data_IF_844885575265
#
_entry.id   IF_844885575265
#
_cell.length_a   1.000
_cell.length_b   1.000
_cell.length_c   1.000
_cell.angle_alpha   90.00
_cell.angle_beta   90.00
_cell.angle_gamma   90.00
#
_symmetry.space_group_name_H-M   'P 1'
#
loop_
_entity.id
_entity.type
_entity.pdbx_description
1 polymer ?
#
# COMPACT_ATOMS: atom_id res chain seq x y z
N UNK A 1 3.16 -3.28 -13.22
CA UNK A 1 2.51 -3.07 -12.38
C UNK A 1 2.54 -1.50 -11.85
N UNK A 2 3.52 -0.83 -11.75
CA UNK A 2 4.44 0.53 -11.06
C UNK A 2 3.07 1.43 -11.98
N UNK A 3 3.62 1.35 -13.62
CA UNK A 3 2.54 2.19 -14.19
C UNK A 3 1.26 1.95 -14.09
N UNK A 4 0.61 0.75 -13.87
CA UNK A 4 -0.82 1.10 -13.71
C UNK A 4 -1.25 1.52 -12.63
N UNK A 5 0.10 1.50 -11.11
CA UNK A 5 -0.81 2.07 -9.99
C UNK A 5 -0.51 3.78 -10.18
N UNK A 6 0.55 4.41 -10.82
CA UNK A 6 0.54 5.80 -11.64
C UNK A 6 -0.76 6.25 -12.38
N UNK A 7 -1.18 5.77 -12.82
CA UNK A 7 -2.42 5.95 -14.03
C UNK A 7 -3.35 5.93 -13.23
N UNK A 8 -3.78 5.06 -11.95
CA UNK A 8 -4.85 5.03 -11.17
C UNK A 8 -4.81 6.43 -10.26
N UNK A 9 -3.48 6.69 -9.59
CA UNK A 9 -3.02 7.65 -8.97
C UNK A 9 -3.61 8.99 -10.03
N UNK A 10 -3.15 9.14 -11.20
CA UNK A 10 -4.06 10.48 -11.32
C UNK A 10 -5.21 10.72 -11.98
N UNK A 11 -5.87 9.26 -11.90
CA UNK A 11 -7.35 9.33 -12.85
C UNK A 11 -8.01 9.53 -11.39
N UNK A 12 -7.69 9.26 -10.13
CA UNK A 12 -8.19 8.97 -8.72
C UNK A 12 -7.95 10.06 -7.77
N UNK A 13 -6.72 10.55 -8.07
CA UNK A 13 -6.13 11.35 -7.20
C UNK A 13 -5.73 10.71 -5.51
N UNK A 14 -5.25 9.55 -6.09
CA UNK A 14 -4.99 8.93 -4.66
C UNK A 14 -3.70 9.27 -4.19
N UNK A 15 -4.06 8.91 -2.83
CA UNK A 15 -2.51 9.15 -1.86
C UNK A 15 -2.22 7.60 -2.08
N UNK A 16 -0.76 7.30 -1.66
CA UNK A 16 -0.55 6.10 -2.18
C UNK A 16 1.02 6.06 -0.86
N UNK A 17 0.94 5.00 -0.25
CA UNK A 17 2.01 4.96 0.82
C UNK A 17 2.40 3.31 0.48
N UNK A 18 3.90 3.32 0.85
CA UNK A 18 4.68 1.91 1.14
C UNK A 18 4.56 1.43 2.92
N UNK A 19 4.57 0.36 3.20
CA UNK A 19 4.30 -0.39 4.26
C UNK A 19 5.31 -1.46 3.90
N UNK A 20 6.05 -1.25 5.08
CA UNK A 20 7.66 -2.39 4.62
C UNK A 20 8.06 -2.54 6.14
N UNK A 21 8.28 -3.95 5.90
CA UNK A 21 9.47 -4.75 7.19
C UNK A 21 10.94 -4.52 6.81
N UNK A 22 11.29 -3.86 5.64
CA UNK A 22 12.55 -3.56 5.32
C UNK A 22 13.69 -2.65 6.42
N UNK A 23 14.82 -3.23 6.03
CA UNK A 23 16.03 -2.45 7.12
C UNK A 23 16.34 -1.46 6.32
N UNK A 24 16.62 -0.31 7.30
CA UNK A 24 16.80 1.43 6.44
C UNK A 24 17.47 1.30 5.20
N UNK A 25 18.66 0.65 4.93
CA UNK A 25 19.50 0.54 4.41
C UNK A 25 18.82 0.04 2.77
N UNK A 26 18.37 -0.73 2.84
CA UNK A 26 17.59 -1.32 1.35
C UNK A 26 16.34 -0.75 1.45
N UNK A 27 15.25 -0.13 2.34
CA UNK A 27 14.77 1.00 2.06
C UNK A 27 14.90 2.06 1.14
N UNK A 28 15.93 2.71 1.76
CA UNK A 28 16.71 3.77 0.90
C UNK A 28 17.45 3.80 -0.27
N UNK A 29 17.59 2.12 -0.89
CA UNK A 29 18.01 2.11 -1.90
C UNK A 29 17.32 1.76 -2.66
N UNK A 30 16.09 0.97 -1.91
CA UNK A 30 14.76 0.66 -3.47
C UNK A 30 14.17 2.28 -3.56
N UNK A 31 14.38 3.34 -2.25
CA UNK A 31 13.20 4.30 -2.90
C UNK A 31 14.20 4.99 -3.86
N UNK A 32 15.70 5.67 -3.70
CA UNK A 32 16.55 5.85 -4.50
C UNK A 32 16.32 4.93 -6.52
N UNK A 33 16.57 3.89 -5.86
CA UNK A 33 16.91 2.89 -7.66
C UNK A 33 15.74 3.01 -8.27
N UNK A 34 14.56 2.80 -7.67
CA UNK A 34 12.71 2.31 -8.68
C UNK A 34 12.43 3.87 -8.67
N UNK A 35 13.00 4.84 -8.02
CA UNK A 35 12.23 6.10 -8.29
C UNK A 35 10.73 5.87 -7.80
N UNK A 36 10.75 5.37 -6.25
CA UNK A 36 9.44 5.31 -6.08
C UNK A 36 9.09 6.56 -5.00
N UNK A 37 9.77 8.08 -4.95
CA UNK A 37 9.22 9.02 -4.77
C UNK A 37 8.61 9.65 -6.13
N UNK A 38 8.49 9.51 -7.01
CA UNK A 38 7.61 9.76 -8.09
C UNK A 38 6.13 9.33 -7.97
N UNK A 39 5.94 8.39 -7.21
CA UNK A 39 4.24 7.99 -6.94
C UNK A 39 3.73 8.06 -5.41
N UNK A 40 5.00 7.65 -4.88
CA UNK A 40 4.46 7.38 -3.26
C UNK A 40 4.96 8.47 -2.42
N UNK A 41 3.21 8.35 -1.80
CA UNK A 41 3.48 9.89 -1.33
C UNK A 41 4.21 9.83 0.07
N UNK A 42 4.26 8.63 0.75
CA UNK A 42 4.89 8.37 1.87
C UNK A 42 4.91 6.85 2.16
N UNK A 43 6.37 6.51 3.09
CA UNK A 43 6.74 5.42 3.31
C UNK A 43 6.62 4.96 4.95
N UNK A 44 6.54 4.06 5.68
CA UNK A 44 5.99 3.21 7.08
C UNK A 44 6.63 1.92 7.13
N UNK A 45 8.28 2.26 7.16
CA UNK A 45 9.35 1.31 7.38
C UNK A 45 9.54 0.83 8.82
N UNK A 46 9.44 -0.11 9.36
CA UNK A 46 9.55 -0.68 10.30
C UNK A 46 10.80 0.24 11.09
N UNK A 47 12.04 -0.21 10.69
CA UNK A 47 13.31 1.07 10.64
C UNK A 47 12.86 2.05 11.29
N UNK A 48 11.74 2.81 10.78
CA UNK A 48 11.82 4.28 10.96
C UNK A 48 10.41 4.09 11.79
N UNK A 49 9.95 3.36 11.82
CA UNK A 49 8.40 3.82 13.29
C UNK A 49 8.21 2.55 14.34
N UNK A 50 9.52 1.77 14.16
CA UNK A 50 9.89 0.70 15.40
C UNK A 50 8.68 -0.07 15.64
N UNK A 51 7.85 -0.63 14.70
CA UNK A 51 6.88 -1.77 14.43
C UNK A 51 6.84 -2.12 13.28
N UNK A 52 7.09 -3.87 13.44
CA UNK A 52 6.46 -4.42 11.92
C UNK A 52 5.36 -4.53 11.56
N UNK A 53 4.92 -5.31 10.15
CA UNK A 53 3.61 -6.26 10.27
C UNK A 53 4.11 -7.98 10.65
N UNK A 54 3.26 -8.17 11.26
CA UNK A 54 2.02 -7.94 11.18
C UNK A 54 1.00 -6.98 12.36
N UNK A 55 2.09 -6.58 13.22
CA UNK A 55 1.30 -5.29 14.22
C UNK A 55 0.07 -4.70 13.64
N UNK A 56 -0.50 -4.34 15.00
CA UNK A 56 -1.71 -2.98 14.32
C UNK A 56 -0.90 -2.64 13.98
N UNK A 57 -0.11 -1.77 15.11
CA UNK A 57 0.61 -0.39 15.35
C UNK A 57 0.95 0.31 14.20
N UNK A 58 1.41 -0.39 13.07
CA UNK A 58 2.05 -0.05 12.09
C UNK A 58 1.18 0.54 11.20
N UNK A 59 -0.05 -0.36 10.95
CA UNK A 59 -1.26 0.01 10.21
C UNK A 59 -1.92 1.44 10.77
N UNK A 60 -2.07 1.25 11.69
CA UNK A 60 -2.34 2.56 13.04
C UNK A 60 -1.86 3.77 12.14
N UNK A 61 -0.43 3.83 12.01
CA UNK A 61 0.39 5.03 12.01
C UNK A 61 0.02 4.94 10.28
N UNK A 62 -0.07 4.34 9.45
CA UNK A 62 -0.67 3.98 7.94
C UNK A 62 -1.57 5.26 7.89
N UNK A 63 -2.81 4.59 8.44
CA UNK A 63 -3.96 5.68 8.61
C UNK A 63 -3.95 6.77 8.86
N UNK A 64 -2.90 6.99 10.32
CA UNK A 64 -2.91 8.27 10.95
C UNK A 64 -2.19 9.32 9.52
N UNK A 65 -1.34 9.00 9.10
CA UNK A 65 -0.60 9.33 8.17
C UNK A 65 -1.33 9.95 6.94
N UNK A 66 -1.91 8.84 6.64
CA UNK A 66 -3.01 9.17 5.34
C UNK A 66 -4.32 10.36 5.54
N UNK A 67 -4.67 10.22 6.49
CA UNK A 67 -5.51 11.11 6.76
C UNK A 67 -7.02 10.93 6.63
N UNK A 68 -7.38 9.38 6.24
CA UNK A 68 -8.55 9.13 5.78
C UNK A 68 -9.03 7.74 6.44
N UNK A 69 -10.62 7.55 6.71
CA UNK A 69 -11.24 6.65 7.69
C UNK A 69 -10.65 5.09 6.70
N UNK A 70 -10.48 4.22 7.55
CA UNK A 70 -9.83 2.64 7.29
C UNK A 70 -10.95 2.15 5.92
N UNK A 71 -11.86 2.78 5.99
CA UNK A 71 -12.76 2.25 4.70
C UNK A 71 -13.01 2.68 3.58
N UNK A 72 -11.67 4.05 3.75
CA UNK A 72 -11.26 4.38 1.64
C UNK A 72 -10.27 3.92 1.71
N UNK A 73 -9.39 2.72 2.33
CA UNK A 73 -7.94 2.47 2.08
C UNK A 73 -8.22 1.22 1.52
N UNK A 74 -7.11 0.90 0.65
CA UNK A 74 -6.81 -0.14 0.29
C UNK A 74 -5.82 -0.75 0.32
N UNK A 75 -5.45 -2.10 0.74
CA UNK A 75 -4.05 -2.65 1.51
C UNK A 75 -3.64 -3.46 0.28
N UNK A 76 -2.84 -3.92 -0.29
CA UNK A 76 -2.39 -4.86 -1.25
C UNK A 76 -1.02 -5.12 -0.64
N UNK A 77 -1.04 -6.46 -0.29
CA UNK A 77 -0.28 -7.23 0.26
C UNK A 77 -0.15 -8.47 -0.31
N UNK A 78 1.40 -9.26 -0.43
CA UNK A 78 1.39 -10.99 -1.09
C UNK A 78 0.98 -12.21 -0.12
N UNK A 79 1.22 -11.14 1.47
CA UNK A 79 0.64 -12.55 2.50
C UNK A 79 -0.80 -12.05 2.87
N UNK A 80 -1.66 -13.39 3.31
CA UNK A 80 -2.77 -13.01 3.40
C UNK A 80 -3.21 -13.08 5.04
N UNK A 81 -1.69 -13.34 5.74
CA UNK A 81 -1.88 -12.99 7.41
C UNK A 81 -1.67 -11.99 7.41
N UNK A 82 -1.08 -10.29 6.75
CA UNK A 82 -0.82 -9.07 6.73
C UNK A 82 -2.17 -8.42 6.25
N UNK A 83 -2.90 -9.32 5.25
CA UNK A 83 -3.86 -8.46 4.63
C UNK A 83 -5.04 -8.60 5.84
N UNK A 84 -5.16 -9.78 6.34
CA UNK A 84 -6.31 -10.24 7.29
C UNK A 84 -6.18 -8.98 8.55
N UNK A 85 -5.12 -8.59 9.34
CA UNK A 85 -4.94 -7.86 10.26
C UNK A 85 -5.74 -6.16 9.86
N UNK A 86 -4.70 -5.75 8.51
CA UNK A 86 -5.59 -4.78 8.09
C UNK A 86 -7.26 -4.77 7.53
N UNK A 87 -7.77 -6.20 7.30
CA UNK A 87 -8.66 -6.05 7.51
C UNK A 87 -9.99 -5.72 8.51
N UNK A 88 -8.99 -5.94 9.79
CA UNK A 88 -9.57 -6.11 11.19
C UNK A 88 -9.69 -5.26 11.37
N UNK A 89 -8.61 -3.64 11.08
CA UNK A 89 -9.26 -2.48 11.06
C UNK A 89 -10.03 -1.76 10.62
N UNK A 90 -10.76 -2.24 9.62
CA UNK A 90 -11.64 -1.75 8.75
C UNK A 90 -11.12 -1.44 7.46
N UNK A 91 -9.65 -1.75 6.91
CA UNK A 91 -9.04 -1.46 5.60
C UNK A 91 -9.77 -2.73 5.24
N UNK A 92 -9.74 -2.16 3.67
CA UNK A 92 -9.88 -3.07 2.41
C UNK A 92 -8.76 -3.87 1.85
N UNK A 93 -8.71 -4.55 1.62
CA UNK A 93 -7.70 -5.41 1.79
C UNK A 93 -7.93 -6.71 0.40
N UNK A 94 -6.44 -6.58 0.04
CA UNK A 94 -6.27 -7.44 -0.89
C UNK A 94 -5.44 -8.24 -1.19
N UNK A 95 -5.34 -9.75 -1.01
CA UNK A 95 -4.20 -10.42 -1.48
C UNK A 95 -3.38 -10.60 -2.83
N UNK A 96 -2.62 -10.05 -2.81
CA UNK A 96 -1.33 -9.91 -4.14
C UNK A 96 -1.61 -11.59 -4.62
N UNK A 97 -1.77 -11.81 -5.98
CA UNK A 97 -1.69 -13.11 -6.13
C UNK A 97 -1.08 -13.32 -7.55
N UNK A 98 -0.81 -11.80 -8.29
CA UNK A 98 -0.11 -11.56 -9.32
C UNK A 98 -1.71 -10.32 -9.88
N UNK A 99 -0.59 -9.51 -11.18
CA UNK A 99 -1.39 -8.19 -11.95
C UNK A 99 -2.70 -8.37 -11.94
N UNK A 100 -2.88 -9.63 -13.06
CA UNK A 100 -4.45 -9.27 -13.44
C UNK A 100 -5.27 -9.93 -12.53
N UNK A 101 -5.03 -10.59 -11.45
CA UNK A 101 -6.28 -11.02 -10.45
C UNK A 101 -6.21 -9.63 -9.73
N UNK A 102 -4.95 -8.46 -9.21
CA UNK A 102 -5.09 -7.46 -8.03
C UNK A 102 -5.72 -6.20 -9.03
N UNK A 103 -5.44 -6.47 -10.50
CA UNK A 103 -6.56 -5.74 -11.12
C UNK A 103 -7.79 -5.72 -11.59
N UNK A 104 -8.74 -6.98 -11.50
CA UNK A 104 -9.59 -7.24 -11.55
C UNK A 104 -10.18 -7.14 -10.13
N UNK A 105 -10.18 -7.59 -9.07
CA UNK A 105 -10.15 -6.58 -7.68
C UNK A 105 -10.40 -5.73 -7.89
N UNK A 106 -9.37 -4.91 -7.91
CA UNK A 106 -9.76 -2.77 -7.86
C UNK A 106 -10.55 -2.69 -8.59
N UNK A 107 -10.85 -3.53 -10.09
CA UNK A 107 -11.80 -2.48 -10.89
C UNK A 107 -13.18 -2.88 -9.98
N UNK A 108 -13.50 -3.87 -8.85
CA UNK A 108 -14.49 -4.20 -8.25
C UNK A 108 -14.87 -3.68 -7.74
N UNK A 109 -13.81 -3.29 -6.63
CA UNK A 109 -13.56 -1.75 -6.14
C UNK A 109 -14.02 -0.36 -6.29
N UNK A 110 -14.00 -0.33 -7.84
CA UNK A 110 -14.73 1.19 -8.50
C UNK A 110 -13.21 1.67 -9.39
N UNK A 111 -12.05 1.04 -8.67
CA UNK A 111 -10.52 1.69 -9.16
C UNK A 111 -10.34 0.41 -10.70
N UNK A 112 -10.27 1.79 -11.72
CA UNK A 112 -9.98 0.93 -13.39
C UNK A 112 -9.04 2.14 -14.19
N UNK A 113 -8.44 1.33 -14.81
CA UNK A 113 -7.91 1.98 -16.04
C UNK A 113 -8.63 1.55 -17.21
N UNK A 114 -8.97 1.61 -17.90
CA UNK A 114 -9.18 1.65 -19.96
C UNK A 114 -8.38 1.90 -20.54
N UNK A 115 -7.77 0.94 -21.39
CA UNK A 115 -6.84 0.87 -22.22
C UNK A 115 -7.32 2.05 -23.71
#
# INVERSE_FOLDING_TARGET
>A
MIEFVCRLKQRYRLKIAAVSNEGRELTIYRVNKFNLKSFIDFFIASCFVHFRKPDEDIYRIALDCAQVPAEEVVYIDDRAMFVEIAQGLGIRGIVHRGFESTRQKLKEMGLEIHA
#
